data_IF_818016922022
#
_entry.id   IF_818016922022
#
_cell.length_a   1.000
_cell.length_b   1.000
_cell.length_c   1.000
_cell.angle_alpha   90.00
_cell.angle_beta   90.00
_cell.angle_gamma   90.00
#
_symmetry.space_group_name_H-M   'P 1'
#
loop_
_entity.id
_entity.type
_entity.pdbx_description
1 polymer ?
#
# COMPACT_ATOMS: atom_id res chain seq x y z
N UNK A 1 -15.74 65.44 -26.89
CA UNK A 1 -15.47 64.85 -25.82
C UNK A 1 -14.57 64.24 -25.71
N UNK A 2 -13.15 63.47 -25.29
CA UNK A 2 -11.97 65.02 -25.34
C UNK A 2 -10.71 64.54 -25.33
N UNK A 3 -9.98 64.52 -26.51
CA UNK A 3 -8.83 63.93 -26.16
C UNK A 3 -7.75 64.76 -25.98
N UNK A 4 -6.84 65.47 -25.10
CA UNK A 4 -5.83 66.42 -25.02
C UNK A 4 -4.67 65.30 -25.05
N UNK A 5 -3.57 65.97 -26.40
CA UNK A 5 -2.80 66.04 -26.43
C UNK A 5 -1.44 65.66 -25.15
N UNK A 6 -0.75 64.90 -25.59
CA UNK A 6 1.14 64.83 -25.33
C UNK A 6 1.42 66.12 -25.05
N UNK A 7 1.77 66.47 -24.16
CA UNK A 7 2.93 67.71 -23.84
C UNK A 7 3.85 67.31 -23.49
N UNK A 8 5.24 67.64 -23.77
CA UNK A 8 6.67 67.07 -23.77
C UNK A 8 7.08 67.64 -22.35
N UNK A 9 7.67 67.29 -21.72
CA UNK A 9 9.11 67.69 -20.40
C UNK A 9 10.60 67.54 -21.14
N UNK A 10 10.85 68.39 -21.35
CA UNK A 10 12.23 68.57 -21.75
C UNK A 10 13.40 68.24 -20.95
N UNK A 11 14.65 68.41 -21.33
CA UNK A 11 16.27 68.39 -20.96
C UNK A 11 16.67 67.30 -19.36
N UNK A 12 17.04 66.33 -19.55
CA UNK A 12 17.99 66.43 -18.76
C UNK A 12 18.99 65.29 -19.51
N UNK A 13 20.07 66.11 -20.10
CA UNK A 13 21.53 65.06 -20.62
C UNK A 13 22.18 64.96 -19.70
N UNK A 14 22.19 64.19 -18.72
CA UNK A 14 22.89 63.78 -17.60
C UNK A 14 23.98 62.46 -18.01
N UNK A 15 25.11 63.09 -19.01
CA UNK A 15 26.51 62.44 -18.67
C UNK A 15 26.46 61.14 -19.01
N UNK A 16 26.57 60.67 -20.31
CA UNK A 16 27.16 59.08 -20.83
C UNK A 16 28.70 58.81 -20.16
N UNK A 17 28.65 58.66 -18.98
CA UNK A 17 29.98 58.00 -18.27
C UNK A 17 30.61 57.09 -19.16
N UNK A 18 31.90 56.94 -19.49
CA UNK A 18 32.44 55.92 -19.72
C UNK A 18 32.43 55.20 -19.28
N UNK A 19 32.89 53.84 -19.87
CA UNK A 19 32.41 52.21 -19.67
C UNK A 19 34.16 52.31 -19.22
N UNK A 20 34.35 51.78 -17.50
CA UNK A 20 36.07 52.04 -17.25
C UNK A 20 36.42 50.98 -17.58
N UNK A 21 37.77 51.09 -18.02
CA UNK A 21 38.79 50.07 -18.36
C UNK A 21 38.62 48.41 -17.61
N UNK A 22 38.23 47.47 -18.62
CA UNK A 22 38.34 46.12 -17.76
C UNK A 22 39.57 46.06 -17.16
N UNK A 23 39.08 45.55 -15.73
CA UNK A 23 40.45 45.29 -14.77
C UNK A 23 40.89 44.36 -15.33
N UNK A 24 42.44 44.15 -14.99
CA UNK A 24 43.36 43.10 -15.72
C UNK A 24 42.91 41.86 -14.83
N UNK A 25 43.36 40.69 -15.66
CA UNK A 25 43.49 39.21 -15.06
C UNK A 25 44.17 38.87 -13.93
N UNK A 26 43.82 38.22 -12.96
CA UNK A 26 44.65 37.71 -11.88
C UNK A 26 45.87 37.30 -12.73
N UNK A 27 47.09 37.11 -11.81
CA UNK A 27 48.27 36.56 -12.90
C UNK A 27 48.46 34.76 -13.00
N UNK A 28 47.79 34.87 -11.61
CA UNK A 28 47.85 33.05 -11.29
C UNK A 28 47.11 32.27 -12.38
N UNK A 29 45.67 33.09 -12.44
CA UNK A 29 44.24 32.19 -13.42
C UNK A 29 45.30 32.21 -14.86
N UNK A 30 46.02 33.20 -15.60
CA UNK A 30 46.59 33.73 -16.78
C UNK A 30 47.75 32.82 -16.46
N UNK A 31 48.20 32.25 -15.46
CA UNK A 31 49.68 31.10 -16.02
C UNK A 31 48.94 29.68 -15.77
N UNK A 32 47.72 29.29 -15.10
CA UNK A 32 46.81 28.03 -15.80
C UNK A 32 46.34 27.64 -16.52
N UNK A 33 46.88 28.93 -17.53
CA UNK A 33 45.94 29.14 -18.83
C UNK A 33 43.93 29.25 -18.82
N UNK A 34 43.40 29.53 -17.76
CA UNK A 34 42.22 29.89 -17.53
C UNK A 34 42.27 31.19 -18.30
N UNK A 35 40.49 30.81 -18.83
CA UNK A 35 40.38 32.57 -19.27
C UNK A 35 39.52 33.40 -17.91
N UNK A 36 39.47 34.62 -18.22
CA UNK A 36 39.45 36.14 -17.24
C UNK A 36 38.01 35.16 -16.49
N UNK A 37 37.52 34.66 -16.06
CA UNK A 37 36.52 34.08 -15.45
C UNK A 37 35.83 34.94 -14.65
N UNK A 38 35.25 35.75 -15.02
CA UNK A 38 34.25 37.32 -14.50
C UNK A 38 32.84 36.52 -13.45
N UNK A 39 33.29 35.43 -12.33
CA UNK A 39 32.50 35.72 -10.98
C UNK A 39 31.64 36.55 -10.92
N UNK A 40 31.09 37.07 -11.85
CA UNK A 40 29.97 38.03 -10.87
C UNK A 40 28.77 37.26 -10.29
N UNK A 41 28.66 37.62 -8.89
CA UNK A 41 27.10 37.03 -8.23
C UNK A 41 25.78 37.70 -9.19
N UNK A 42 24.82 36.46 -9.08
CA UNK A 42 23.63 36.49 -9.92
C UNK A 42 23.10 37.79 -9.05
N UNK A 43 21.95 38.31 -9.90
CA UNK A 43 21.48 39.69 -9.00
C UNK A 43 20.64 39.23 -7.99
N UNK A 44 19.95 40.06 -6.77
CA UNK A 44 19.46 39.89 -6.09
C UNK A 44 17.97 38.57 -6.22
N UNK A 45 17.58 39.10 -7.44
CA UNK A 45 16.41 37.98 -7.13
C UNK A 45 16.74 36.89 -7.63
N UNK A 46 17.80 36.54 -8.46
CA UNK A 46 18.83 35.38 -8.88
C UNK A 46 18.72 34.58 -8.00
N UNK A 47 19.48 35.25 -6.89
CA UNK A 47 20.25 34.58 -5.75
C UNK A 47 18.99 34.30 -4.71
N UNK A 48 18.13 34.97 -4.65
CA UNK A 48 16.73 34.66 -3.97
C UNK A 48 16.09 32.97 -4.76
N UNK A 49 16.42 33.03 -5.77
CA UNK A 49 15.42 32.10 -6.76
C UNK A 49 16.55 31.11 -6.43
N UNK A 50 17.57 31.51 -6.92
CA UNK A 50 18.69 30.07 -6.41
C UNK A 50 18.65 29.42 -5.10
N UNK A 51 18.81 30.22 -3.87
CA UNK A 51 18.84 29.68 -2.66
C UNK A 51 17.11 28.89 -2.50
N UNK A 52 16.38 29.61 -2.74
CA UNK A 52 14.59 28.81 -2.45
C UNK A 52 15.00 27.40 -3.03
N UNK A 53 14.96 27.59 -4.62
CA UNK A 53 15.46 26.38 -5.24
C UNK A 53 16.08 25.00 -4.79
N UNK A 54 17.08 25.85 -4.73
CA UNK A 54 18.68 25.02 -3.60
C UNK A 54 18.27 24.22 -2.65
N UNK A 55 17.82 24.96 -1.60
CA UNK A 55 17.63 24.97 -0.61
C UNK A 55 16.04 23.56 -0.43
N UNK A 56 14.98 23.75 -1.23
CA UNK A 56 13.87 23.17 -1.45
C UNK A 56 14.57 21.55 -2.29
N UNK A 57 15.47 21.95 -3.50
CA UNK A 57 15.52 20.23 -4.17
C UNK A 57 17.04 19.45 -3.21
N UNK A 58 17.45 20.53 -2.26
CA UNK A 58 18.45 20.11 -1.24
C UNK A 58 17.43 18.57 -0.32
N UNK A 59 16.84 19.73 0.40
CA UNK A 59 15.71 19.05 1.41
C UNK A 59 15.13 17.71 0.70
N UNK A 60 14.46 17.51 -0.98
CA UNK A 60 14.39 16.86 -1.83
C UNK A 60 14.97 15.68 -1.56
N UNK A 61 16.42 15.83 -2.21
CA UNK A 61 17.49 14.86 -2.58
C UNK A 61 17.89 14.28 -1.26
N UNK A 62 18.12 15.05 -0.15
CA UNK A 62 18.35 14.34 1.57
C UNK A 62 17.24 12.94 1.88
N UNK A 63 15.92 13.38 1.77
CA UNK A 63 15.27 13.05 2.01
C UNK A 63 14.83 11.66 1.69
N UNK A 64 15.25 11.71 0.16
CA UNK A 64 15.41 10.54 -0.92
C UNK A 64 16.61 9.78 -0.61
N UNK A 65 17.48 10.30 -0.33
CA UNK A 65 18.78 9.50 0.51
C UNK A 65 19.09 8.74 1.26
N UNK A 66 18.20 9.27 2.74
CA UNK A 66 17.92 9.23 3.97
C UNK A 66 16.72 8.20 3.81
N UNK A 67 15.41 8.03 2.92
CA UNK A 67 14.49 6.92 2.56
C UNK A 67 14.91 5.58 2.34
N UNK A 68 15.73 5.89 1.08
CA UNK A 68 16.93 5.23 0.86
C UNK A 68 17.45 4.00 1.64
N UNK A 69 18.17 5.00 2.31
CA UNK A 69 19.43 3.94 3.37
C UNK A 69 18.24 3.51 4.29
N UNK A 70 17.34 3.93 5.19
CA UNK A 70 16.35 3.54 5.99
C UNK A 70 15.95 2.05 4.71
N UNK A 71 15.45 1.95 4.24
CA UNK A 71 15.03 1.00 3.39
C UNK A 71 16.38 -0.22 3.50
N UNK A 72 16.77 0.05 2.78
CA UNK A 72 18.53 -0.80 2.72
C UNK A 72 18.56 -1.44 4.02
N UNK A 73 18.89 -0.48 5.52
CA UNK A 73 19.03 -0.83 6.48
C UNK A 73 17.89 -2.06 6.69
N UNK A 74 16.82 -2.17 6.63
CA UNK A 74 15.58 -3.02 7.05
C UNK A 74 15.55 -4.72 5.74
N UNK A 75 16.13 -4.05 4.39
CA UNK A 75 16.18 -4.95 3.50
C UNK A 75 17.78 -6.35 3.57
N UNK A 76 18.86 -5.20 4.13
CA UNK A 76 20.23 -6.10 4.43
C UNK A 76 19.99 -6.70 6.20
N UNK A 77 18.80 -6.07 6.94
CA UNK A 77 18.96 -7.26 7.99
C UNK A 77 18.13 -8.41 7.96
N UNK A 78 17.08 -8.48 6.68
CA UNK A 78 16.10 -9.41 6.07
C UNK A 78 16.85 -10.63 5.33
N UNK A 79 17.45 -10.00 4.67
CA UNK A 79 17.94 -10.90 3.62
C UNK A 79 18.77 -11.79 3.51
N UNK A 80 19.00 -12.70 4.69
CA UNK A 80 19.96 -13.82 4.91
C UNK A 80 18.21 -15.09 4.75
N UNK A 81 17.52 -14.16 5.08
CA UNK A 81 16.11 -15.66 4.94
C UNK A 81 16.19 -15.60 3.04
N UNK A 82 16.33 -15.03 2.60
CA UNK A 82 16.72 -15.20 0.97
C UNK A 82 17.12 -16.25 0.55
N UNK A 83 18.26 -16.63 1.61
CA UNK A 83 19.74 -17.31 1.35
C UNK A 83 19.87 -18.58 1.76
N UNK A 84 18.83 -19.03 3.45
CA UNK A 84 18.52 -20.18 3.98
C UNK A 84 17.96 -21.40 2.83
N UNK A 85 18.60 -22.54 3.08
CA UNK A 85 18.18 -23.63 1.83
C UNK A 85 17.15 -24.08 1.99
N UNK A 86 16.08 -24.80 1.02
CA UNK A 86 14.77 -25.06 1.38
C UNK A 86 14.67 -26.70 1.17
N UNK A 87 14.32 -27.43 1.59
CA UNK A 87 13.75 -28.89 0.80
C UNK A 87 12.98 -28.79 -0.48
N UNK A 88 13.34 -29.66 -1.56
CA UNK A 88 12.41 -29.34 -2.73
C UNK A 88 11.25 -29.40 -2.55
N UNK A 89 10.33 -30.28 -1.46
CA UNK A 89 9.00 -30.75 -1.13
C UNK A 89 8.50 -29.31 -0.51
N UNK A 90 9.05 -28.35 -0.14
CA UNK A 90 8.52 -27.23 0.43
C UNK A 90 8.51 -25.79 -0.34
N UNK A 91 7.53 -25.31 -0.16
CA UNK A 91 6.82 -23.24 -0.69
C UNK A 91 7.68 -23.25 0.75
N UNK A 92 8.20 -21.92 0.65
CA UNK A 92 8.14 -20.53 1.54
C UNK A 92 6.97 -20.55 1.53
N UNK A 93 6.59 -20.08 3.61
CA UNK A 93 5.74 -19.55 3.85
C UNK A 93 5.33 -18.06 3.10
N UNK A 94 3.88 -18.03 2.85
CA UNK A 94 3.14 -16.90 2.33
C UNK A 94 2.83 -15.59 3.49
N UNK A 95 2.37 -14.69 2.77
CA UNK A 95 1.99 -13.36 3.77
C UNK A 95 1.12 -12.95 3.59
N UNK A 96 -0.36 -12.32 3.81
CA UNK A 96 -1.24 -12.33 3.56
C UNK A 96 -1.35 -10.56 3.41
N UNK A 97 -1.28 -9.68 2.36
CA UNK A 97 -1.37 -8.19 2.65
C UNK A 97 -2.63 -7.35 1.74
N UNK A 98 -3.19 -7.04 3.09
CA UNK A 98 -4.79 -6.37 3.30
C UNK A 98 -4.49 -5.15 2.99
N UNK A 99 -4.61 -4.68 1.17
CA UNK A 99 -4.90 -3.07 0.66
C UNK A 99 -6.36 -2.20 0.47
N UNK A 100 -7.06 -1.77 1.63
CA UNK A 100 -7.76 -0.41 0.86
C UNK A 100 -7.73 0.58 0.48
N UNK A 101 -8.85 0.68 -0.32
CA UNK A 101 -8.34 2.68 -0.90
C UNK A 101 -8.44 3.21 0.43
N UNK A 102 -8.38 4.30 0.32
CA UNK A 102 -8.13 5.36 1.43
C UNK A 102 -9.04 6.27 1.38
N UNK A 103 -9.78 6.79 2.71
CA UNK A 103 -10.68 7.53 2.18
C UNK A 103 -10.97 8.69 1.64
N UNK A 104 -11.92 8.65 0.86
CA UNK A 104 -11.67 9.74 -0.46
C UNK A 104 -10.42 9.99 -1.91
N UNK A 105 -10.11 9.14 -1.61
CA UNK A 105 -9.26 8.73 -3.08
C UNK A 105 -9.45 7.29 -3.34
N UNK A 106 -8.42 6.90 -4.64
CA UNK A 106 -8.86 5.28 -5.37
C UNK A 106 -7.88 4.65 -4.70
N UNK A 107 -7.56 3.50 -4.58
CA UNK A 107 -7.04 1.82 -4.30
C UNK A 107 -5.37 2.33 -5.05
N UNK A 108 -5.02 3.15 -5.93
CA UNK A 108 -3.65 3.88 -6.42
C UNK A 108 -2.91 4.10 -5.05
N UNK A 109 -3.28 4.79 -4.93
CA UNK A 109 -2.18 5.60 -3.18
C UNK A 109 -1.86 4.38 -2.35
N UNK A 110 -2.55 3.32 -2.25
CA UNK A 110 -2.34 2.65 -1.31
C UNK A 110 -1.46 1.19 -2.02
N UNK A 111 -1.54 0.78 -3.31
CA UNK A 111 -0.77 0.37 -3.96
C UNK A 111 0.78 1.15 -4.10
N UNK A 112 0.59 2.54 -4.06
CA UNK A 112 1.95 3.32 -4.45
C UNK A 112 2.33 2.74 -3.22
N UNK A 113 2.46 2.86 -2.07
CA UNK A 113 2.45 2.89 -0.59
C UNK A 113 3.22 1.48 -0.11
N UNK A 114 2.71 0.44 -0.67
CA UNK A 114 2.96 -1.05 -0.85
C UNK A 114 4.14 -0.96 -1.46
N UNK A 115 4.45 -0.82 -2.59
CA UNK A 115 5.52 -0.62 -3.42
C UNK A 115 6.30 0.29 -3.39
N UNK A 116 6.01 1.24 -2.74
CA UNK A 116 7.08 2.21 -2.36
C UNK A 116 8.06 2.10 -0.90
N UNK A 117 7.29 1.21 0.26
CA UNK A 117 7.93 1.10 1.62
C UNK A 117 8.08 -0.16 2.04
N UNK A 118 7.12 -1.29 1.34
CA UNK A 118 6.97 -2.58 2.27
C UNK A 118 7.27 -4.23 1.43
N UNK A 119 6.88 -3.74 -0.56
CA UNK A 119 7.64 -4.72 -1.32
C UNK A 119 9.02 -4.67 -1.60
N UNK A 120 10.13 -4.06 -1.13
CA UNK A 120 11.46 -4.05 -1.28
C UNK A 120 11.71 -4.75 -0.27
N UNK A 121 11.15 -5.40 1.07
CA UNK A 121 11.73 -6.00 2.34
C UNK A 121 11.32 -7.40 1.72
N UNK A 122 9.58 -7.43 1.63
CA UNK A 122 9.47 -8.55 0.87
C UNK A 122 10.40 -9.18 0.07
N UNK A 123 10.38 -8.30 -1.26
CA UNK A 123 11.43 -8.72 -2.20
C UNK A 123 12.75 -9.44 -1.53
N UNK A 124 13.46 -8.62 -1.05
CA UNK A 124 14.36 -9.37 -0.06
C UNK A 124 14.86 -10.18 0.95
N UNK A 125 13.75 -10.29 1.45
CA UNK A 125 13.47 -11.89 2.08
C UNK A 125 12.95 -12.75 1.07
N UNK A 126 13.20 -12.67 0.05
CA UNK A 126 12.15 -13.70 -1.18
C UNK A 126 11.04 -14.46 -0.73
N UNK A 127 10.49 -13.79 0.13
CA UNK A 127 8.86 -14.32 0.19
C UNK A 127 7.49 -13.70 -0.25
N UNK A 128 7.20 -14.76 -0.58
CA UNK A 128 5.77 -14.46 -1.42
C UNK A 128 4.68 -14.13 -0.73
N UNK A 129 4.04 -13.12 -1.34
CA UNK A 129 2.45 -12.84 -0.87
C UNK A 129 0.99 -12.44 -1.30
N UNK A 130 0.47 -13.10 -1.17
CA UNK A 130 -0.89 -12.53 -1.59
C UNK A 130 -2.00 -11.70 -1.62
N UNK A 131 -2.39 -10.68 -1.82
CA UNK A 131 -3.29 -9.32 -1.74
C UNK A 131 -4.46 -9.30 -2.20
N UNK A 132 -5.06 -8.74 -0.90
CA UNK A 132 -6.58 -8.92 -0.01
C UNK A 132 -6.89 -7.11 -0.67
N UNK A 133 -7.40 -6.80 -1.72
CA UNK A 133 -8.00 -5.56 -2.16
C UNK A 133 -8.92 -5.28 -2.28
N UNK A 134 -9.42 -4.09 -1.66
CA UNK A 134 -10.90 -3.19 -1.25
C UNK A 134 -10.52 -2.05 -2.32
N UNK A 135 -11.90 -1.93 -3.04
CA UNK A 135 -11.76 -0.52 -3.92
C UNK A 135 -12.95 0.38 -3.02
N UNK A 136 -13.95 -0.12 -2.22
CA UNK A 136 -14.68 0.35 -1.69
C UNK A 136 -14.65 0.18 -0.04
N UNK A 137 -15.01 0.93 0.73
CA UNK A 137 -15.52 0.83 2.16
C UNK A 137 -16.51 -0.71 2.32
N UNK A 138 -15.90 -1.96 3.05
CA UNK A 138 -16.38 -3.16 3.56
C UNK A 138 -15.89 -4.01 2.31
N UNK A 139 -15.13 -3.77 1.27
CA UNK A 139 -14.80 -5.18 0.51
C UNK A 139 -13.94 -5.80 0.87
N UNK A 140 -12.87 -5.16 2.20
CA UNK A 140 -12.02 -6.11 2.34
C UNK A 140 -12.12 -7.41 3.65
N UNK A 141 -13.24 -6.27 4.57
CA UNK A 141 -14.33 -7.36 5.34
C UNK A 141 -14.70 -8.16 4.55
N UNK A 142 -15.64 -7.93 3.56
CA UNK A 142 -16.19 -9.13 2.52
C UNK A 142 -15.30 -10.21 2.70
N UNK A 143 -14.12 -9.94 1.59
CA UNK A 143 -13.33 -11.06 1.29
C UNK A 143 -12.68 -11.58 2.30
N UNK A 144 -12.12 -10.84 3.17
CA UNK A 144 -11.31 -11.66 4.77
C UNK A 144 -12.41 -13.13 5.50
N UNK A 145 -13.89 -12.37 5.69
CA UNK A 145 -14.71 -13.67 6.35
C UNK A 145 -15.14 -14.36 5.12
N UNK A 146 -15.13 -14.55 3.93
CA UNK A 146 -14.97 -14.93 3.21
C UNK A 146 -14.32 -16.42 2.87
N UNK A 147 -12.99 -15.97 3.30
CA UNK A 147 -11.41 -16.74 3.42
C UNK A 147 -11.69 -17.72 4.50
N UNK A 148 -11.78 -17.00 5.88
CA UNK A 148 -12.18 -17.64 6.86
C UNK A 148 -13.46 -18.80 7.21
N UNK A 149 -14.37 -18.06 6.04
CA UNK A 149 -15.59 -19.19 5.75
C UNK A 149 -15.20 -20.42 4.81
N UNK A 150 -14.57 -20.14 4.04
CA UNK A 150 -13.58 -21.10 3.13
C UNK A 150 -12.57 -22.41 3.72
N UNK A 151 -12.09 -21.59 4.62
CA UNK A 151 -11.14 -22.52 5.90
C UNK A 151 -11.89 -23.12 6.42
N UNK A 152 -13.26 -22.76 7.09
CA UNK A 152 -13.79 -23.58 8.13
C UNK A 152 -14.76 -24.57 7.17
N UNK A 153 -14.92 -24.39 6.32
CA UNK A 153 -15.63 -25.79 5.15
C UNK A 153 -14.78 -26.43 5.26
N UNK A 154 -13.22 -25.86 4.56
CA UNK A 154 -12.27 -26.97 4.25
C UNK A 154 -11.75 -27.72 5.73
N UNK A 155 -12.30 -27.19 6.84
CA UNK A 155 -11.70 -28.30 8.10
C UNK A 155 -13.20 -28.75 8.58
N UNK A 156 -14.41 -28.99 7.51
CA UNK A 156 -15.46 -30.15 7.65
C UNK A 156 -16.64 -29.52 8.10
N UNK A 157 -16.54 -28.19 8.64
CA UNK A 157 -17.89 -27.61 9.02
C UNK A 157 -18.82 -27.43 7.91
N UNK A 158 -20.03 -28.22 8.33
CA UNK A 158 -21.35 -28.61 7.24
C UNK A 158 -22.16 -27.08 6.76
N UNK A 159 -22.12 -26.80 5.45
CA UNK A 159 -22.56 -26.11 4.88
C UNK A 159 -24.10 -26.20 4.19
N UNK A 160 -24.58 -25.60 4.12
CA UNK A 160 -26.29 -26.01 3.94
C UNK A 160 -26.59 -25.85 2.25
N UNK A 161 -25.79 -24.78 1.56
CA UNK A 161 -25.65 -24.42 0.45
C UNK A 161 -24.78 -25.68 -0.54
N UNK A 162 -23.66 -26.43 0.52
CA UNK A 162 -22.56 -27.40 0.03
C UNK A 162 -23.37 -28.83 -0.20
N UNK A 163 -24.48 -29.08 0.34
CA UNK A 163 -25.17 -30.47 0.01
C UNK A 163 -26.32 -30.34 -0.72
N UNK A 164 -26.96 -28.68 -0.68
CA UNK A 164 -27.80 -28.52 -2.20
C UNK A 164 -27.37 -28.00 -3.68
N UNK A 165 -26.09 -27.51 -3.44
CA UNK A 165 -25.93 -26.45 -4.70
C UNK A 165 -24.36 -27.28 -4.88
N UNK A 166 -24.12 -28.72 -5.15
CA UNK A 166 -23.19 -29.35 -6.21
C UNK A 166 -22.83 -29.42 -7.10
N UNK A 167 -23.72 -27.83 -7.74
CA UNK A 167 -23.66 -28.20 -9.35
C UNK A 167 -22.90 -26.69 -9.94
N UNK A 168 -23.30 -25.20 -9.65
CA UNK A 168 -23.27 -24.29 -10.38
C UNK A 168 -21.95 -23.05 -9.95
N UNK A 169 -21.97 -22.77 -8.16
CA UNK A 169 -21.01 -22.27 -7.94
C UNK A 169 -19.24 -22.58 -7.73
N UNK A 170 -19.27 -23.99 -7.90
CA UNK A 170 -18.16 -24.49 -8.23
C UNK A 170 -16.73 -24.21 -8.62
N UNK A 171 -16.86 -23.18 -9.04
CA UNK A 171 -15.02 -22.36 -9.54
C UNK A 171 -13.92 -22.33 -8.50
N UNK A 172 -13.63 -23.82 -8.41
CA UNK A 172 -12.48 -23.44 -7.43
C UNK A 172 -11.46 -22.36 -8.18
N UNK A 173 -11.01 -21.55 -7.37
CA UNK A 173 -9.98 -20.65 -7.54
C UNK A 173 -8.64 -21.29 -8.64
N UNK A 174 -8.06 -20.50 -8.92
CA UNK A 174 -7.02 -20.77 -9.86
C UNK A 174 -5.62 -21.14 -8.92
N UNK A 175 -5.71 -20.68 -7.59
CA UNK A 175 -4.60 -20.74 -6.73
C UNK A 175 -5.44 -22.32 -5.86
N UNK A 176 -6.33 -22.41 -5.51
CA UNK A 176 -6.55 -23.62 -5.15
C UNK A 176 -6.15 -24.65 -5.93
N UNK A 177 -6.72 -24.59 -7.24
CA UNK A 177 -6.49 -26.19 -8.10
C UNK A 177 -4.54 -26.13 -7.98
N UNK A 178 -4.47 -25.02 -7.73
CA UNK A 178 -2.42 -25.10 -7.91
C UNK A 178 -2.33 -25.36 -6.25
N UNK A 179 -2.86 -25.39 -5.36
CA UNK A 179 -2.61 -26.09 -4.28
C UNK A 179 -3.08 -27.14 -3.79
N UNK A 180 -4.13 -27.82 -4.63
CA UNK A 180 -4.63 -28.91 -4.49
C UNK A 180 -3.58 -30.16 -5.34
N UNK A 181 -3.35 -29.35 -6.61
CA UNK A 181 -2.22 -29.83 -7.48
C UNK A 181 -0.54 -29.99 -6.71
N UNK A 182 -0.09 -28.89 -5.76
CA UNK A 182 1.08 -29.22 -4.92
C UNK A 182 0.60 -30.26 -4.04
N UNK A 183 -0.69 -30.60 -3.29
CA UNK A 183 -0.79 -31.46 -2.10
C UNK A 183 -0.56 -32.75 -2.40
N UNK A 184 -1.05 -32.98 -3.58
CA UNK A 184 -1.43 -34.09 -4.50
C UNK A 184 0.12 -34.64 -4.93
N UNK A 185 1.08 -33.85 -5.19
CA UNK A 185 2.50 -34.09 -5.61
C UNK A 185 3.64 -34.11 -4.09
N UNK A 186 2.63 -33.77 -2.74
CA UNK A 186 3.41 -34.34 -1.59
C UNK A 186 4.40 -32.47 -1.45
N UNK A 187 4.05 -31.75 -1.87
CA UNK A 187 4.53 -30.35 -1.68
C UNK A 187 3.59 -29.56 -1.00
N UNK A 188 4.23 -29.06 0.19
CA UNK A 188 3.57 -28.88 1.54
C UNK A 188 4.26 -27.46 1.71
N UNK A 189 3.39 -26.18 2.64
CA UNK A 189 3.75 -25.18 2.68
C UNK A 189 5.20 -25.05 4.17
N UNK A 190 6.53 -24.45 4.22
CA UNK A 190 6.73 -24.14 5.21
C UNK A 190 5.88 -24.02 6.52
N UNK A 191 7.22 -25.17 7.39
CA UNK A 191 6.01 -25.10 8.72
C UNK A 191 6.60 -24.01 9.30
N UNK A 192 6.31 -22.59 9.24
CA UNK A 192 5.86 -21.34 10.16
C UNK A 192 5.11 -20.63 10.63
N UNK A 193 4.85 -20.02 10.99
CA UNK A 193 3.73 -18.80 11.36
C UNK A 193 3.22 -17.91 10.30
N UNK A 194 2.01 -17.79 9.86
CA UNK A 194 1.63 -16.91 8.79
C UNK A 194 1.40 -15.79 8.97
N UNK A 195 1.55 -14.53 8.25
CA UNK A 195 1.25 -12.92 8.75
C UNK A 195 0.57 -12.47 8.37
N UNK A 196 -0.21 -11.74 8.47
CA UNK A 196 -0.93 -10.33 8.23
C UNK A 196 -0.61 -9.05 8.26
N UNK A 197 -0.53 -8.63 7.17
CA UNK A 197 -0.07 -7.43 6.95
C UNK A 197 -1.38 -6.09 6.60
N UNK A 198 -1.78 -5.34 7.16
CA UNK A 198 -2.66 -4.61 6.93
C UNK A 198 -2.34 -3.07 6.70
N UNK A 199 -2.28 -2.03 5.84
CA UNK A 199 -2.32 -1.17 5.83
C UNK A 199 -3.25 -0.07 5.67
N UNK A 200 -2.37 1.03 6.90
CA UNK A 200 -3.85 1.68 7.33
C UNK A 200 -5.09 1.25 8.23
N UNK A 201 -5.39 2.79 8.73
CA UNK A 201 -6.05 2.74 10.12
C UNK A 201 -7.55 1.84 9.49
N UNK A 202 -8.62 2.77 8.55
CA UNK A 202 -9.17 2.00 7.35
C UNK A 202 -9.51 0.52 7.36
N UNK A 203 -8.02 0.30 6.80
CA UNK A 203 -7.77 -1.41 6.29
C UNK A 203 -8.10 -2.04 7.82
N UNK A 204 -7.52 -1.49 8.81
CA UNK A 204 -7.53 -2.39 10.01
C UNK A 204 -9.04 -2.32 11.15
N UNK A 205 -9.64 -1.35 10.49
CA UNK A 205 -11.08 -1.53 11.11
C UNK A 205 -11.75 -2.58 10.09
N UNK A 206 -11.77 -2.82 9.00
CA UNK A 206 -12.11 -3.89 7.91
C UNK A 206 -12.18 -4.80 8.24
N UNK A 207 -10.20 -5.45 8.42
CA UNK A 207 -9.90 -6.33 9.10
C UNK A 207 -10.61 -7.25 10.00
N UNK A 208 -10.08 -6.44 11.03
CA UNK A 208 -10.73 -6.93 12.38
C UNK A 208 -12.17 -7.11 12.90
N UNK A 209 -13.21 -6.43 11.68
CA UNK A 209 -14.32 -6.43 11.70
C UNK A 209 -14.37 -8.08 10.73
N UNK A 210 -13.66 -8.29 9.47
CA UNK A 210 -13.58 -9.37 8.75
C UNK A 210 -13.71 -10.67 9.42
N UNK A 211 -12.49 -10.42 10.83
CA UNK A 211 -11.64 -11.49 11.35
C UNK A 211 -13.07 -12.41 12.70
N UNK A 212 -13.77 -11.41 12.82
CA UNK A 212 -14.85 -11.23 13.64
C UNK A 212 -16.23 -12.29 13.10
N UNK A 213 -16.40 -11.47 11.77
CA UNK A 213 -17.65 -11.68 11.28
C UNK A 213 -17.30 -13.54 10.25
N UNK A 214 -16.14 -13.53 10.10
CA UNK A 214 -15.40 -14.80 9.89
C UNK A 214 -15.45 -15.86 10.87
N UNK A 215 -15.03 -15.85 11.83
CA UNK A 215 -15.10 -16.22 13.12
C UNK A 215 -16.68 -16.86 13.57
N UNK A 216 -17.38 -15.43 13.76
CA UNK A 216 -18.42 -15.78 14.48
C UNK A 216 -19.65 -15.86 13.94
N UNK A 217 -19.92 -15.08 12.33
CA UNK A 217 -20.57 -15.60 11.89
C UNK A 217 -20.86 -16.64 10.92
N UNK A 218 -21.96 -16.53 10.67
CA UNK A 218 -22.71 -18.20 9.81
C UNK A 218 -21.49 -18.45 8.42
N UNK A 219 -21.39 -19.66 7.85
CA UNK A 219 -20.89 -20.21 6.60
C UNK A 219 -21.56 -20.20 5.23
N UNK A 220 -22.77 -20.27 5.54
CA UNK A 220 -23.82 -19.63 4.28
C UNK A 220 -24.33 -18.58 4.23
N UNK A 221 -24.41 -17.68 3.32
CA UNK A 221 -25.26 -16.34 3.61
C UNK A 221 -26.31 -16.59 4.20
N UNK A 222 -26.85 -15.54 5.01
CA UNK A 222 -28.03 -14.83 5.38
C UNK A 222 -28.67 -14.87 4.23
N UNK A 223 -30.18 -15.10 3.65
CA UNK A 223 -31.67 -14.84 3.05
C UNK A 223 -31.34 -13.53 3.07
N UNK A 224 -31.12 -13.36 1.52
CA UNK A 224 -30.34 -11.37 0.86
C UNK A 224 -31.97 -10.66 1.43
N UNK A 225 -31.85 -9.81 2.18
CA UNK A 225 -33.12 -8.70 2.50
C UNK A 225 -33.68 -8.06 0.80
N UNK A 226 -35.41 -9.01 0.51
CA UNK A 226 -35.85 -8.98 -0.33
C UNK A 226 -36.01 -7.33 -0.84
N UNK A 227 -35.53 -7.20 -1.92
CA UNK A 227 -35.61 -5.66 -2.90
C UNK A 227 -37.37 -5.20 -2.56
N UNK A 228 -37.48 -4.22 -1.46
CA UNK A 228 -38.71 -3.53 -1.67
C UNK A 228 -39.61 -3.10 -3.10
N UNK A 229 -40.55 -4.39 -3.97
CA UNK A 229 -40.58 -4.11 -5.18
C UNK A 229 -41.56 -2.55 -5.26
N UNK A 230 -40.98 -1.89 -5.79
CA UNK A 230 -41.50 -0.44 -5.94
C UNK A 230 -42.77 -0.71 -6.83
N UNK A 231 -43.70 -0.51 -6.04
CA UNK A 231 -45.53 -0.98 -6.70
C UNK A 231 -45.44 0.02 -7.93
N UNK A 232 -44.68 -0.03 -9.32
CA UNK A 232 -45.35 0.94 -10.12
C UNK A 232 -46.93 0.87 -10.43
N UNK A 233 -47.90 1.83 -10.15
CA UNK A 233 -48.79 2.26 -10.01
C UNK A 233 -49.30 1.83 -11.94
N UNK A 234 -50.32 1.35 -12.21
CA UNK A 234 -51.06 1.26 -13.70
C UNK A 234 -51.44 2.85 -13.69
N UNK A 235 -51.54 3.18 -15.00
CA UNK A 235 -52.24 4.75 -15.38
C UNK A 235 -52.22 4.51 -17.09
N UNK A 236 -53.28 4.77 -17.78
CA UNK A 236 -53.88 4.05 -18.65
C UNK A 236 -53.66 4.25 -20.10
N UNK A 237 -53.90 3.46 -20.65
CA UNK A 237 -53.57 3.67 -22.55
C UNK A 237 -55.11 3.67 -22.91
N UNK A 238 -55.06 5.22 -23.60
CA UNK A 238 -56.18 5.37 -24.41
C UNK A 238 -55.89 5.26 -26.30
N UNK A 239 -56.81 4.56 -26.46
CA UNK A 239 -57.12 4.21 -27.89
C UNK A 239 -57.46 5.32 -28.62
N UNK A 240 -57.07 4.49 -30.68
CA UNK A 240 -57.09 5.84 -31.20
C UNK A 240 -57.68 4.24 -32.73
N UNK A 241 -58.53 4.58 -33.95
CA UNK A 241 -59.02 3.42 -34.35
C UNK A 241 -58.56 3.81 -35.61
N UNK A 242 -58.47 2.26 -36.45
CA UNK A 242 -58.45 2.42 -37.74
C UNK A 242 -58.82 3.24 -39.27
N UNK A 243 -57.76 3.18 -40.35
CA UNK A 243 -57.44 2.43 -41.13
C UNK A 243 -57.61 3.14 -42.94
N UNK A 244 -57.19 2.26 -43.36
CA UNK A 244 -56.44 1.28 -43.63
C UNK A 244 -55.10 1.67 -44.79
N UNK A 245 -54.10 1.44 -45.87
CA UNK A 245 -54.52 0.79 -46.82
C UNK A 245 -52.82 0.06 -48.11
N UNK A 246 -53.36 -0.96 -48.58
CA UNK A 246 -52.75 -1.17 -49.86
C UNK A 246 -50.91 -2.30 -49.46
N UNK A 247 -51.22 -2.64 -50.30
CA UNK A 247 -50.06 -4.41 -50.15
C UNK A 247 -49.50 -4.80 -51.34
N UNK A 248 -48.58 -5.87 -51.95
CA UNK A 248 -47.65 -6.03 -52.74
C UNK A 248 -46.46 -5.29 -52.48
N UNK A 249 -45.20 -5.49 -52.78
CA UNK A 249 -44.87 -7.14 -52.97
C UNK A 249 -43.88 -7.94 -52.61
N UNK A 250 -43.25 -8.98 -52.73
CA UNK A 250 -42.81 -10.09 -51.72
C UNK A 250 -41.59 -10.05 -52.63
N UNK A 251 -40.12 -10.53 -51.68
CA UNK A 251 -38.99 -10.59 -52.45
C UNK A 251 -38.04 -10.72 -50.84
N UNK A 252 -37.61 -12.00 -50.46
CA UNK A 252 -36.21 -12.84 -49.21
C UNK A 252 -34.98 -12.84 -50.13
N UNK A 253 -33.97 -13.21 -49.15
CA UNK A 253 -33.75 -13.09 -48.07
C UNK A 253 -32.49 -12.20 -47.49
N UNK A 254 -32.56 -11.78 -46.44
CA UNK A 254 -31.83 -11.24 -46.14
C UNK A 254 -31.03 -11.98 -44.61
N UNK A 255 -29.48 -11.81 -44.36
CA UNK A 255 -28.58 -12.36 -43.45
C UNK A 255 -29.05 -12.57 -42.32
N UNK A 256 -28.91 -13.76 -41.89
CA UNK A 256 -29.02 -14.21 -39.98
C UNK A 256 -28.47 -13.28 -39.37
N UNK A 257 -28.61 -12.75 -38.60
CA UNK A 257 -27.80 -11.74 -37.26
C UNK A 257 -28.61 -12.23 -36.05
N UNK A 258 -27.82 -13.50 -35.70
CA UNK A 258 -28.49 -14.52 -34.20
C UNK A 258 -27.83 -12.70 -33.37
N UNK A 259 -29.02 -11.94 -32.95
CA UNK A 259 -28.33 -11.21 -31.54
C UNK A 259 -28.23 -12.12 -30.23
N UNK A 260 -27.27 -12.44 -29.71
CA UNK A 260 -27.58 -13.04 -28.85
C UNK A 260 -27.03 -12.27 -27.54
N UNK A 261 -28.50 -11.96 -27.21
CA UNK A 261 -28.60 -10.85 -25.83
C UNK A 261 -28.39 -11.68 -24.42
N UNK A 262 -27.02 -11.21 -24.52
CA UNK A 262 -26.20 -11.23 -23.18
C UNK A 262 -26.85 -10.42 -21.99
N UNK A 263 -27.25 -11.61 -21.48
CA UNK A 263 -27.98 -10.91 -19.89
C UNK A 263 -26.57 -10.74 -19.38
N UNK A 264 -25.84 -9.75 -18.80
CA UNK A 264 -25.43 -9.15 -17.95
C UNK A 264 -25.68 -9.06 -16.89
N UNK A 265 -25.41 -10.24 -16.17
CA UNK A 265 -26.00 -10.04 -14.34
C UNK A 265 -24.88 -9.25 -13.56
N UNK A 266 -26.21 -8.39 -13.30
CA UNK A 266 -25.80 -6.95 -12.51
C UNK A 266 -25.39 -7.35 -11.16
N UNK A 267 -24.06 -7.83 -11.26
CA UNK A 267 -23.28 -7.98 -10.55
C UNK A 267 -23.14 -6.68 -9.22
N UNK A 268 -23.63 -6.94 -7.74
CA UNK A 268 -24.08 -6.66 -7.14
C UNK A 268 -23.61 -5.35 -6.88
N UNK A 269 -24.10 -3.78 -7.00
CA UNK A 269 -23.25 -2.49 -7.27
C UNK A 269 -22.15 -2.06 -5.64
N UNK A 270 -22.04 -2.97 -4.75
CA UNK A 270 -21.76 -2.43 -3.45
C UNK A 270 -20.87 -3.91 -2.56
N UNK A 271 -20.51 -3.35 -1.75
CA UNK A 271 -19.99 -4.80 -0.89
C UNK A 271 -20.97 -6.03 -0.70
N UNK A 272 -20.82 -7.05 -0.61
CA UNK A 272 -21.72 -7.96 0.51
C UNK A 272 -22.01 -7.35 1.58
N UNK A 273 -23.55 -7.66 2.00
CA UNK A 273 -23.58 -6.89 3.59
C UNK A 273 -22.82 -7.86 4.43
N UNK A 274 -22.66 -7.34 5.71
CA UNK A 274 -22.29 -7.92 6.59
C UNK A 274 -22.96 -9.13 7.27
N UNK A 275 -22.84 -10.40 7.74
CA UNK A 275 -23.80 -11.74 7.89
C UNK A 275 -24.30 -11.42 9.50
N UNK A 276 -23.41 -10.51 10.52
CA UNK A 276 -23.95 -10.45 11.99
C UNK A 276 -23.17 -8.90 12.14
N UNK A 277 -23.93 -8.31 13.01
CA UNK A 277 -23.73 -7.22 13.74
C UNK A 277 -22.68 -7.11 14.52
N UNK A 278 -22.19 -6.00 14.72
CA UNK A 278 -21.54 -5.75 15.91
C UNK A 278 -21.49 -6.02 17.69
N UNK A 279 -22.89 -6.04 17.60
CA UNK A 279 -23.57 -6.28 18.90
C UNK A 279 -23.85 -7.71 18.95
N UNK A 280 -23.88 -8.48 17.92
CA UNK A 280 -24.34 -9.95 17.96
C UNK A 280 -23.22 -10.77 18.57
N UNK A 281 -22.00 -9.91 18.56
CA UNK A 281 -21.13 -10.73 18.99
C UNK A 281 -21.07 -11.42 20.36
N UNK A 282 -21.04 -11.40 21.64
CA UNK A 282 -21.58 -11.96 22.71
C UNK A 282 -22.34 -13.38 22.50
N UNK A 283 -23.17 -12.95 21.85
CA UNK A 283 -24.47 -14.16 21.63
C UNK A 283 -23.79 -15.44 20.51
N UNK A 284 -23.45 -15.08 19.32
CA UNK A 284 -22.52 -16.06 18.77
C UNK A 284 -21.69 -17.10 18.98
N UNK A 285 -21.74 -18.41 18.56
CA UNK A 285 -21.24 -19.31 19.40
C UNK A 285 -19.99 -19.48 18.67
N UNK A 286 -18.62 -20.06 19.30
CA UNK A 286 -17.35 -20.36 18.77
C UNK A 286 -17.31 -21.27 17.65
N UNK A 287 -16.95 -21.34 16.46
CA UNK A 287 -16.79 -22.81 15.86
C UNK A 287 -16.09 -23.38 16.50
N UNK A 288 -15.78 -25.02 16.41
CA UNK A 288 -14.76 -26.00 16.88
C UNK A 288 -13.58 -25.75 16.39
N UNK A 289 -13.80 -25.09 15.24
CA UNK A 289 -12.37 -25.38 14.13
C UNK A 289 -11.57 -23.52 14.25
N UNK A 290 -11.98 -22.86 15.47
CA UNK A 290 -11.20 -21.78 15.44
C UNK A 290 -9.69 -22.22 16.41
N UNK A 291 -8.50 -21.70 15.70
CA UNK A 291 -7.52 -22.22 16.02
C UNK A 291 -6.83 -21.68 17.75
N UNK A 292 -6.36 -22.09 18.74
CA UNK A 292 -6.09 -21.85 20.11
C UNK A 292 -5.04 -20.23 19.75
N UNK A 293 -4.78 -20.30 18.80
CA UNK A 293 -3.37 -18.54 18.64
C UNK A 293 -3.84 -18.58 16.82
N UNK A 294 -3.96 -17.27 16.55
CA UNK A 294 -4.80 -16.68 15.40
C UNK A 294 -2.85 -16.26 14.65
N UNK A 295 -2.78 -16.34 13.36
CA UNK A 295 -1.33 -16.00 13.20
C UNK A 295 -1.34 -14.48 12.98
N UNK A 296 0.03 -13.98 13.30
CA UNK A 296 0.26 -12.42 13.57
C UNK A 296 -0.04 -11.67 12.80
N UNK A 297 -0.73 -10.62 13.03
CA UNK A 297 -1.18 -9.11 12.47
C UNK A 297 -0.47 -8.08 12.67
N UNK A 298 -0.02 -7.50 11.60
CA UNK A 298 0.71 -6.04 11.21
C UNK A 298 0.48 -4.82 10.90
N UNK A 299 -0.16 -3.87 12.31
CA UNK A 299 -0.85 -2.97 10.99
C UNK A 299 -0.06 -1.99 11.15
N UNK A 300 -0.17 -1.43 9.82
CA UNK A 300 1.02 -0.42 9.14
C UNK A 300 0.58 0.75 8.99
N UNK A 301 1.42 1.78 8.95
CA UNK A 301 0.81 3.48 9.48
C UNK A 301 0.50 4.08 7.53
N UNK A 302 -0.27 4.28 6.93
CA UNK A 302 -0.53 4.65 5.88
C UNK A 302 -0.77 6.17 5.89
N UNK A 303 0.22 7.09 5.94
CA UNK A 303 -0.31 8.97 6.16
C UNK A 303 -0.63 8.97 5.12
N UNK A 304 -2.04 9.22 4.51
CA UNK A 304 -2.75 9.65 3.83
C UNK A 304 -3.52 11.12 3.97
N UNK A 305 -2.90 12.17 3.59
CA UNK A 305 -4.24 13.69 3.48
C UNK A 305 -3.84 14.16 2.62
N UNK A 306 -5.83 14.16 2.76
CA UNK A 306 -6.33 15.07 1.37
C UNK A 306 -6.78 16.61 1.24
N UNK A 307 -7.31 17.33 0.51
CA UNK A 307 -7.55 18.54 0.43
C UNK A 307 -5.98 19.68 0.33
N UNK A 308 -6.84 21.00 0.17
CA UNK A 308 -6.16 21.81 -0.96
C UNK A 308 -5.29 22.75 0.46
N UNK A 309 -6.14 23.14 1.53
CA UNK A 309 -5.33 23.89 3.07
C UNK A 309 -4.53 22.99 3.45
N UNK A 310 -4.49 21.62 3.27
CA UNK A 310 -3.91 21.02 4.36
C UNK A 310 -1.97 20.77 3.46
N UNK A 311 -2.24 21.60 2.00
CA UNK A 311 -0.85 21.60 1.12
C UNK A 311 0.25 21.50 1.90
N UNK A 312 0.74 22.82 2.75
CA UNK A 312 1.63 22.93 3.66
C UNK A 312 2.35 21.58 4.38
N UNK A 313 0.84 21.09 5.23
CA UNK A 313 1.21 20.04 5.94
C UNK A 313 1.66 18.59 5.13
N UNK A 314 0.86 18.84 3.74
CA UNK A 314 1.24 17.55 2.89
C UNK A 314 2.60 17.88 2.73
N UNK A 315 3.32 18.75 1.82
CA UNK A 315 5.10 19.49 1.83
C UNK A 315 5.74 18.88 2.73
N UNK A 316 5.33 19.07 4.16
CA UNK A 316 5.99 18.94 5.21
C UNK A 316 6.53 16.89 5.15
N UNK A 317 5.41 16.68 5.46
CA UNK A 317 5.20 15.11 5.21
C UNK A 317 5.93 14.44 4.00
N UNK A 318 5.83 15.07 2.82
CA UNK A 318 6.62 14.65 1.65
C UNK A 318 8.19 15.12 1.75
N UNK A 319 8.60 15.86 2.22
CA UNK A 319 10.11 15.89 3.16
C UNK A 319 10.68 15.23 4.09
N UNK A 320 10.02 14.50 4.72
CA UNK A 320 9.93 13.48 5.92
C UNK A 320 9.86 12.37 5.62
N UNK A 321 9.64 11.86 4.27
CA UNK A 321 9.00 10.27 4.38
C UNK A 321 10.23 9.45 4.33
N UNK A 322 11.01 9.74 4.76
CA UNK A 322 12.21 8.91 5.85
C UNK A 322 11.74 8.28 7.17
N UNK A 323 11.22 8.71 8.14
CA UNK A 323 10.19 8.20 9.16
C UNK A 323 9.62 7.13 8.98
N UNK A 324 8.67 7.60 7.77
CA UNK A 324 7.51 6.48 7.85
C UNK A 324 8.66 5.20 6.84
N UNK A 325 9.46 5.47 6.33
CA UNK A 325 10.45 4.39 5.86
C UNK A 325 11.06 3.87 6.70
N UNK A 326 11.38 4.57 8.25
CA UNK A 326 12.14 3.44 9.03
C UNK A 326 11.06 2.39 9.80
N UNK A 327 9.63 3.33 10.08
CA UNK A 327 8.18 2.75 10.85
C UNK A 327 7.93 1.71 10.46
N UNK A 328 7.30 1.59 9.16
CA UNK A 328 7.13 0.71 8.40
C UNK A 328 8.06 -0.55 8.12
N UNK A 329 8.95 -0.01 7.77
CA UNK A 329 10.70 -0.94 7.61
C UNK A 329 10.57 -1.90 8.70
N UNK A 330 10.14 -0.94 10.04
CA UNK A 330 10.54 -1.99 10.97
C UNK A 330 9.19 -3.08 11.72
N UNK A 331 8.29 -2.98 11.27
CA UNK A 331 7.12 -3.55 11.38
C UNK A 331 6.60 -4.82 10.53
N UNK A 332 7.34 -4.61 9.02
CA UNK A 332 7.81 -5.50 7.85
C UNK A 332 9.15 -6.38 8.94
N UNK A 333 9.93 -5.90 8.90
CA UNK A 333 10.98 -6.50 9.57
C UNK A 333 10.44 -7.52 10.62
N UNK A 334 9.75 -7.08 11.72
CA UNK A 334 9.45 -7.49 12.50
C UNK A 334 8.48 -9.47 12.34
N UNK A 335 7.54 -8.98 11.45
CA UNK A 335 6.35 -9.74 10.26
C UNK A 335 7.48 -10.79 9.43
N UNK A 336 8.40 -10.33 8.98
CA UNK A 336 9.15 -11.13 7.96
C UNK A 336 9.72 -11.89 9.15
N UNK A 337 10.58 -12.09 9.89
CA UNK A 337 11.41 -12.22 10.56
C UNK A 337 10.18 -13.28 11.79
N UNK A 338 9.61 -13.25 12.21
CA UNK A 338 8.32 -13.95 13.03
C UNK A 338 9.07 -14.23 14.26
N UNK A 339 10.68 -13.81 14.50
CA UNK A 339 11.47 -13.86 16.01
C UNK A 339 10.88 -13.33 16.73
N UNK A 340 9.93 -13.05 17.06
CA UNK A 340 8.63 -12.99 18.47
C UNK A 340 7.20 -12.20 18.40
N UNK A 341 6.38 -13.38 18.38
CA UNK A 341 5.38 -13.02 18.51
C UNK A 341 4.47 -12.96 19.95
N UNK A 342 3.80 -11.72 20.03
CA UNK A 342 3.36 -11.41 21.41
C UNK A 342 1.68 -11.80 21.04
N UNK A 343 0.64 -11.50 21.97
CA UNK A 343 -0.63 -11.96 22.40
C UNK A 343 -0.67 -9.81 22.15
N UNK A 344 -1.65 -9.13 21.83
CA UNK A 344 -1.89 -7.91 22.29
C UNK A 344 -2.21 -7.99 23.22
N UNK A 345 -2.14 -6.39 24.00
CA UNK A 345 -2.27 -6.21 25.27
C UNK A 345 -3.53 -5.68 26.19
N UNK A 346 -4.04 -6.41 27.26
CA UNK A 346 -5.29 -5.87 27.49
C UNK A 346 -4.77 -4.88 28.54
N UNK A 347 -5.75 -3.67 28.90
CA UNK A 347 -4.86 -3.07 29.63
C UNK A 347 -6.19 -1.61 30.24
N UNK A 348 -5.98 -1.06 31.26
CA UNK A 348 -6.55 -0.10 31.92
C UNK A 348 -6.27 1.14 31.16
N UNK A 349 -6.86 1.82 30.79
CA UNK A 349 -6.61 3.24 30.01
C UNK A 349 -5.63 3.90 30.92
N UNK A 350 -4.70 4.53 30.25
CA UNK A 350 -3.30 5.16 31.01
C UNK A 350 -3.28 6.11 30.46
N UNK A 351 -3.52 7.26 31.35
CA UNK A 351 -3.59 8.58 31.26
C UNK A 351 -2.24 8.85 30.91
N UNK A 352 -1.69 9.28 30.05
CA UNK A 352 -0.46 9.69 29.97
C UNK A 352 0.05 10.31 27.96
N UNK A 353 -1.32 11.30 27.62
CA UNK A 353 -0.88 11.86 26.64
C UNK A 353 -1.46 12.78 26.11
N UNK A 354 -1.30 14.35 26.31
CA UNK A 354 -2.10 15.60 26.12
C UNK A 354 -3.15 15.45 24.94
N UNK A 355 -4.29 15.05 25.24
CA UNK A 355 -4.93 15.07 24.32
C UNK A 355 -6.72 15.05 24.58
N UNK A 356 -6.96 16.58 24.54
CA UNK A 356 -8.63 17.05 25.03
C UNK A 356 -9.33 16.30 23.99
N UNK A 357 -10.04 15.41 24.65
CA UNK A 357 -11.89 14.63 24.21
C UNK A 357 -12.56 13.87 24.98
N UNK A 358 -13.64 14.37 25.28
CA UNK A 358 -14.40 13.69 26.14
C UNK A 358 -14.69 11.87 26.33
N UNK A 359 -14.35 11.46 26.79
CA UNK A 359 -14.48 9.67 26.44
C UNK A 359 -15.50 9.87 27.75
N UNK A 360 -16.69 9.08 27.01
CA UNK A 360 -17.44 8.95 28.12
C UNK A 360 -17.01 7.66 29.24
N UNK A 361 -17.00 7.81 30.22
CA UNK A 361 -16.15 6.94 31.33
C UNK A 361 -17.51 5.49 32.02
N UNK A 362 -17.38 4.88 30.96
CA UNK A 362 -17.81 3.30 31.37
C UNK A 362 -16.92 2.08 31.43
N UNK A 363 -16.19 1.74 32.15
CA UNK A 363 -15.90 0.37 32.60
C UNK A 363 -15.26 -0.75 31.59
N UNK A 364 -14.93 -0.01 30.75
CA UNK A 364 -14.51 -1.20 29.36
C UNK A 364 -13.17 -1.57 29.79
N UNK A 365 -12.70 -2.92 29.33
CA UNK A 365 -10.73 -3.16 29.36
C UNK A 365 -10.93 -2.20 27.12
N UNK A 366 -9.73 -1.67 27.56
CA UNK A 366 -9.11 -0.85 26.40
C UNK A 366 -7.97 -1.85 25.81
N UNK A 367 -8.85 -2.21 24.75
CA UNK A 367 -7.52 -3.53 23.60
C UNK A 367 -7.09 -3.21 23.39
N UNK A 368 -5.69 -3.00 23.10
CA UNK A 368 -4.44 -2.36 21.86
C UNK A 368 -4.61 -2.28 20.66
N UNK A 369 -5.46 -3.54 20.46
CA UNK A 369 -5.79 -3.81 18.44
C UNK A 369 -6.77 -2.13 18.42
N UNK A 370 -7.81 -1.93 19.41
CA UNK A 370 -8.66 -0.54 19.05
C UNK A 370 -7.89 0.79 19.08
N UNK A 371 -6.66 1.06 19.43
CA UNK A 371 -6.37 2.00 19.65
C UNK A 371 -5.23 1.77 18.48
N UNK A 372 -4.56 1.44 17.92
CA UNK A 372 -3.96 0.95 16.41
C UNK A 372 -4.54 1.77 15.68
N UNK A 373 -3.01 2.30 15.14
CA UNK A 373 -3.37 3.59 13.73
C UNK A 373 -4.81 4.47 14.22
N UNK A 374 -5.00 4.73 15.10
CA UNK A 374 -6.09 6.00 15.32
C UNK A 374 -5.82 7.24 15.32
N UNK A 375 -4.45 7.80 15.15
CA UNK A 375 -4.41 9.03 15.06
C UNK A 375 -4.53 9.35 13.32
N UNK A 376 -4.57 8.35 12.44
CA UNK A 376 -4.85 8.63 10.89
C UNK A 376 -6.29 8.65 10.63
N UNK A 377 -6.88 8.32 11.44
CA UNK A 377 -8.56 8.73 11.40
C UNK A 377 -9.06 10.49 11.49
N UNK A 378 -8.03 11.13 11.85
CA UNK A 378 -8.02 12.70 11.90
C UNK A 378 -7.26 13.52 10.31
N UNK A 379 -6.70 12.10 9.96
CA UNK A 379 -6.39 13.05 8.51
C UNK A 379 -7.15 12.63 7.19
N UNK A 380 -8.66 11.30 7.91
CA UNK A 380 -9.32 11.45 6.64
C UNK A 380 -10.07 12.64 5.95
N UNK A 381 -10.89 12.25 5.03
CA UNK A 381 -11.55 13.82 3.67
C UNK A 381 -12.83 14.02 4.80
N UNK A 382 -13.42 14.88 4.73
CA UNK A 382 -14.57 15.44 5.35
C UNK A 382 -15.78 14.50 4.51
N UNK A 383 -15.64 14.00 3.22
CA UNK A 383 -16.70 13.35 2.88
C UNK A 383 -17.05 11.67 3.33
N UNK A 384 -16.41 11.46 4.17
CA UNK A 384 -16.16 10.36 5.00
C UNK A 384 -16.93 10.50 5.97
N UNK A 385 -17.43 11.42 7.07
CA UNK A 385 -18.27 11.82 7.66
C UNK A 385 -19.41 12.05 7.21
N UNK A 386 -20.09 12.36 6.00
CA UNK A 386 -21.38 12.24 5.54
C UNK A 386 -21.87 11.15 5.68
N UNK A 387 -23.25 11.09 5.89
CA UNK A 387 -24.16 10.00 5.84
C UNK A 387 -24.66 9.91 4.77
N UNK A 388 -24.85 8.83 3.57
CA UNK A 388 -25.35 8.23 2.53
C UNK A 388 -26.91 8.32 2.80
N UNK A 389 -27.83 9.56 2.59
CA UNK A 389 -29.19 9.64 3.30
C UNK A 389 -30.01 9.14 2.60
N UNK A 390 -29.77 8.18 1.43
CA UNK A 390 -30.02 7.21 0.19
C UNK A 390 -30.01 6.34 0.82
N UNK A 391 -29.18 5.72 1.73
CA UNK A 391 -29.29 4.09 2.14
C UNK A 391 -28.81 4.36 4.26
N UNK A 392 -29.61 4.87 5.12
CA UNK A 392 -29.23 5.00 6.27
C UNK A 392 -29.01 3.69 7.01
N UNK A 393 -29.44 2.67 6.85
CA UNK A 393 -29.00 1.57 7.55
C UNK A 393 -27.87 0.56 7.03
N UNK A 394 -27.33 1.24 5.78
CA UNK A 394 -26.01 0.24 5.71
C UNK A 394 -25.23 0.67 6.80
N UNK A 395 -23.92 -0.03 6.60
CA UNK A 395 -22.85 -0.14 7.80
C UNK A 395 -22.10 0.45 7.20
N UNK A 396 -21.05 0.97 8.06
CA UNK A 396 -20.13 1.50 7.42
C UNK A 396 -18.65 1.60 8.77
N UNK A 397 -18.09 0.76 7.90
CA UNK A 397 -16.77 -0.12 8.95
C UNK A 397 -15.81 1.06 9.11
N UNK A 398 -15.83 2.24 8.01
CA UNK A 398 -15.07 3.09 8.20
C UNK A 398 -15.03 4.06 9.80
N UNK A 399 -16.43 4.09 10.21
CA UNK A 399 -16.71 5.05 10.98
C UNK A 399 -17.01 4.55 12.51
N UNK A 400 -17.71 3.28 12.72
CA UNK A 400 -17.87 2.74 13.74
C UNK A 400 -16.92 2.04 14.59
N UNK A 401 -17.15 2.07 15.75
CA UNK A 401 -15.94 1.67 16.69
C UNK A 401 -14.94 0.01 16.26
N UNK A 402 -14.38 0.11 16.84
CA UNK A 402 -13.63 -0.95 16.86
C UNK A 402 -14.00 -2.07 18.20
N UNK A 403 -15.20 -2.53 17.71
CA UNK A 403 -15.84 -3.56 18.75
C UNK A 403 -15.15 -5.02 18.42
N UNK A 404 -14.84 -5.80 19.86
CA UNK A 404 -14.25 -6.99 19.54
C UNK A 404 -14.79 -7.71 20.56
N UNK A 405 -14.71 -8.77 20.18
CA UNK A 405 -14.88 -10.11 20.81
C UNK A 405 -13.88 -10.52 21.68
N UNK A 406 -13.68 -10.41 23.28
CA UNK A 406 -12.52 -11.54 23.81
C UNK A 406 -12.03 -12.46 23.82
N UNK A 407 -13.08 -13.51 22.75
CA UNK A 407 -12.73 -14.60 22.96
C UNK A 407 -12.14 -14.77 21.50
N UNK A 408 -12.72 -13.32 20.32
CA UNK A 408 -11.22 -13.50 19.12
C UNK A 408 -9.88 -12.71 19.62
N UNK A 409 -10.18 -11.92 20.17
CA UNK A 409 -9.10 -10.88 20.32
C UNK A 409 -8.40 -11.51 21.32
N UNK A 410 -8.45 -12.16 22.32
CA UNK A 410 -7.63 -13.00 23.26
C UNK A 410 -6.59 -14.08 22.66
N UNK A 411 -7.02 -14.25 21.10
CA UNK A 411 -6.23 -14.86 20.09
C UNK A 411 -5.25 -14.30 19.41
N UNK A 412 -5.80 -12.87 19.34
CA UNK A 412 -5.02 -12.40 17.63
C UNK A 412 -3.11 -11.78 18.81
N UNK A 413 -2.61 -12.33 17.48
CA UNK A 413 -1.07 -12.16 18.04
C UNK A 413 -0.70 -10.64 17.13
N UNK A 414 0.93 -10.44 17.40
CA UNK A 414 1.16 -9.26 16.48
C UNK A 414 2.73 -9.72 16.76
N UNK A 415 3.77 -9.46 15.69
CA UNK A 415 4.91 -9.79 15.51
C UNK A 415 5.91 -8.72 16.18
N UNK A 416 6.86 -8.43 17.23
CA UNK A 416 7.77 -7.65 17.65
C UNK A 416 9.11 -7.95 17.13
N UNK A 417 9.76 -7.16 16.83
CA UNK A 417 10.93 -7.19 16.66
C UNK A 417 12.12 -7.31 17.66
N UNK A 418 12.52 -8.56 17.94
CA UNK A 418 13.33 -8.92 19.11
C UNK A 418 14.65 -7.55 19.46
N UNK A 419 14.98 -7.41 20.82
CA UNK A 419 16.10 -6.55 21.11
C UNK A 419 17.10 -6.78 20.49
N UNK A 420 17.56 -8.11 20.13
CA UNK A 420 18.67 -8.43 19.22
C UNK A 420 18.73 -8.05 17.98
N UNK A 421 17.51 -8.18 17.22
CA UNK A 421 17.41 -7.41 16.07
C UNK A 421 17.05 -6.24 15.99
N UNK A 422 16.85 -5.46 16.65
CA UNK A 422 16.68 -4.12 16.99
C UNK A 422 18.12 -3.83 17.34
N UNK A 423 19.44 -4.10 18.12
CA UNK A 423 20.59 -3.99 18.11
C UNK A 423 21.13 -4.03 16.91
N UNK A 424 21.04 -4.88 15.75
CA UNK A 424 20.95 -5.57 14.91
C UNK A 424 20.70 -4.62 13.38
N UNK A 425 19.63 -3.67 13.73
CA UNK A 425 19.58 -3.43 13.07
C UNK A 425 19.74 -1.65 13.28
N UNK A 426 20.32 -0.94 14.17
CA UNK A 426 21.27 -0.33 14.44
C UNK A 426 23.11 -0.05 14.17
N UNK A 427 23.29 -1.47 14.37
CA UNK A 427 24.65 -1.60 13.58
C UNK A 427 24.83 -1.87 12.34
N UNK A 428 23.45 -2.23 11.44
CA UNK A 428 23.71 -2.14 10.13
C UNK A 428 23.30 -0.09 9.40
N UNK A 429 22.66 0.20 9.95
CA UNK A 429 22.50 1.28 9.94
C UNK A 429 23.86 2.05 10.11
N UNK A 430 24.69 2.12 10.82
CA UNK A 430 25.99 2.68 11.86
C UNK A 430 26.90 1.64 10.64
N UNK A 431 26.49 0.98 9.64
CA UNK A 431 27.56 0.06 9.07
C UNK A 431 28.70 -0.79 9.28
N UNK A 432 28.48 -1.33 10.54
CA UNK A 432 29.36 -1.77 10.91
C UNK A 432 29.06 -3.64 11.27
N UNK A 433 27.96 -4.09 10.73
CA UNK A 433 27.25 -5.11 10.10
C UNK A 433 26.64 -4.67 9.18
N UNK A 434 26.64 -6.26 8.21
CA UNK A 434 26.26 -6.50 6.55
C UNK A 434 24.70 -7.68 6.93
N UNK A 435 24.47 -8.19 5.84
CA UNK A 435 23.48 -9.21 5.74
C UNK A 435 24.68 -10.30 6.28
N UNK A 436 23.63 -10.98 7.27
CA UNK A 436 24.42 -12.32 8.08
C UNK A 436 25.29 -13.22 7.19
N UNK A 437 26.00 -13.70 7.85
CA UNK A 437 27.54 -14.46 6.74
C UNK A 437 28.15 -14.08 5.89
N UNK A 438 28.02 -12.45 5.83
CA UNK A 438 28.96 -11.78 4.56
C UNK A 438 29.51 -10.54 4.88
N UNK A 439 30.60 -10.35 4.44
CA UNK A 439 31.27 -9.23 4.53
C UNK A 439 30.83 -8.05 3.25
N UNK A 440 30.98 -7.03 3.90
CA UNK A 440 30.40 -5.53 3.16
C UNK A 440 31.22 -5.72 1.94
N UNK A 441 30.62 -5.27 0.65
CA UNK A 441 31.28 -4.95 -0.60
C UNK A 441 31.91 -3.26 -0.40
N UNK A 442 33.11 -3.18 -1.13
CA UNK A 442 33.87 -2.43 -1.02
C UNK A 442 33.35 -1.10 -1.77
N UNK A 443 33.31 -0.03 -0.74
CA UNK A 443 32.59 1.22 -2.04
C UNK A 443 33.28 1.54 -2.98
N UNK A 444 32.61 1.57 -3.96
CA UNK A 444 32.68 1.71 -5.09
C UNK A 444 32.35 3.13 -5.08
N UNK A 445 32.69 3.95 -6.14
CA UNK A 445 32.76 5.20 -5.40
C UNK A 445 31.49 5.65 -7.11
N UNK A 446 30.87 6.62 -7.03
CA UNK A 446 30.12 7.40 -8.16
C UNK A 446 30.54 7.28 -9.72
N UNK A 447 31.41 7.62 -9.55
CA UNK A 447 32.72 8.14 -10.85
C UNK A 447 33.07 6.77 -11.18
N UNK A 448 33.27 5.91 -10.31
CA UNK A 448 33.68 4.60 -10.81
C UNK A 448 32.86 3.90 -11.14
N UNK A 449 31.21 3.60 -10.48
CA UNK A 449 30.49 3.27 -11.22
C UNK A 449 29.80 3.62 -12.39
N UNK A 450 29.92 5.23 -13.13
CA UNK A 450 29.63 5.46 -13.78
C UNK A 450 30.74 5.34 -15.13
N UNK A 451 31.94 4.96 -14.91
CA UNK A 451 33.20 4.33 -16.07
C UNK A 451 32.90 2.73 -15.92
N UNK A 452 32.52 2.35 -14.98
CA UNK A 452 32.12 0.91 -15.27
C UNK A 452 30.77 0.52 -16.02
N UNK A 453 29.70 1.02 -15.71
CA UNK A 453 28.58 0.76 -16.54
C UNK A 453 28.34 2.03 -18.00
N UNK A 454 29.05 2.91 -18.55
CA UNK A 454 28.83 3.83 -19.00
C UNK A 454 30.19 3.97 -19.72
N UNK A 455 31.34 3.26 -19.44
CA UNK A 455 32.44 3.89 -20.08
C UNK A 455 33.30 2.51 -20.09
N UNK A 456 34.70 2.40 -20.56
CA UNK A 456 35.42 0.75 -20.63
C UNK A 456 35.84 0.78 -19.45
N UNK A 457 35.28 0.99 -18.30
CA UNK A 457 36.14 0.24 -17.17
C UNK A 457 35.33 -1.24 -16.62
N UNK A 458 36.10 -2.04 -16.45
CA UNK A 458 35.91 -3.45 -16.22
C UNK A 458 35.25 -3.37 -15.05
N UNK A 459 34.63 -3.83 -14.24
CA UNK A 459 34.54 -4.64 -13.02
C UNK A 459 35.19 -5.48 -12.43
N UNK A 460 36.04 -5.19 -11.07
CA UNK A 460 37.29 -5.85 -10.49
C UNK A 460 36.92 -7.38 -10.56
N UNK A 461 35.76 -7.44 -9.95
CA UNK A 461 35.41 -9.05 -10.09
C UNK A 461 35.03 -9.80 -11.34
N UNK A 462 34.96 -9.25 -12.38
CA UNK A 462 34.51 -9.46 -13.55
C UNK A 462 35.58 -10.18 -14.60
N UNK A 463 36.77 -9.00 -14.20
CA UNK A 463 38.07 -9.34 -14.38
C UNK A 463 38.69 -10.08 -14.37
N UNK A 464 38.21 -10.36 -12.55
CA UNK A 464 39.22 -11.67 -12.04
C UNK A 464 38.44 -13.16 -12.64
N UNK A 465 37.03 -12.94 -12.75
CA UNK A 465 36.34 -14.37 -13.37
C UNK A 465 36.99 -14.49 -14.70
N UNK A 466 37.55 -13.15 -15.57
CA UNK A 466 38.15 -13.51 -17.49
C UNK A 466 39.00 -14.89 -16.75
N UNK A 467 39.18 -15.58 -17.77
CA UNK A 467 40.54 -16.91 -17.38
C UNK A 467 41.95 -15.78 -18.20
N UNK A 468 42.86 -15.42 -17.80
CA UNK A 468 43.73 -15.43 -18.08
C UNK A 468 44.20 -16.28 -19.16
N UNK A 469 44.14 -15.89 -20.64
CA UNK A 469 44.51 -16.45 -21.79
C UNK A 469 46.31 -15.76 -21.47
N UNK A 470 47.24 -16.61 -21.47
CA UNK A 470 48.77 -16.10 -21.62
C UNK A 470 48.98 -16.10 -22.82
N UNK A 471 49.50 -15.13 -23.09
CA UNK A 471 49.99 -14.93 -25.15
C UNK A 471 50.47 -16.42 -25.92
N UNK A 472 49.60 -16.53 -26.85
CA UNK A 472 49.31 -17.41 -27.70
C UNK A 472 50.49 -17.29 -28.93
N UNK A 473 50.65 -15.97 -28.70
CA UNK A 473 52.12 -15.97 -29.59
C UNK A 473 53.63 -16.10 -29.22
N UNK A 474 53.88 -17.23 -28.56
CA UNK A 474 55.25 -17.72 -28.40
C UNK A 474 55.29 -18.65 -30.13
N UNK A 475 56.35 -18.08 -30.76
CA UNK A 475 56.60 -17.90 -32.36
C UNK A 475 56.27 -19.95 -32.49
N UNK A 476 55.84 -19.65 -33.60
CA UNK A 476 55.52 -20.96 -34.35
C UNK A 476 56.91 -21.23 -35.66
N UNK A 477 58.28 -21.45 -35.28
CA UNK A 477 58.89 -21.98 -35.57
C UNK A 477 59.45 -23.10 -36.76
#
# INVERSE_FOLDING_TARGET
>A
MADPSNTASASNEASKAAKPAPKPQNPALKMMGLPNIRLKLPSRNWLIFLTITGSFTGALLYDRREKRRAQQKWCELVAHIAREPLPVEESRRKLTVFLAAPPGDGLRSAREHFKEYVKPILVAAALDYDVIEGRREGDVRAKFAEEIRKERRKNGELSVVSVAGAGEDGVKSKEEVIAEARRAIGVRDEPGPRGDLVIGRHTWKEYVRGLHEGWLGPIDPPPAPEPESVTALEEPRVPAVEAPEQAEQAQEPAEEKKDEEKKEEKKPAGPTPAYVSTADYPSQPLPPSIPQTLDGSAPIPFPHLLGFLNTPIRIYRFLNRRYVADSVGRDVAALVLASQARPYTEGPVSDNSDSDSPVDVSGTTAYEQQTQLAHEERDWHKSVHKTDEANPDKEREWLGDVVLDPRVAGRMQRYVLSGEEEARAQRIAEGVEYIRGEERPPHVSIWQRVWIKYGYGEDPEVAKRKPIYGNIDEESA
#
